data_IF_629286621744
#
_entry.id   IF_629286621744
#
_cell.length_a   1.000
_cell.length_b   1.000
_cell.length_c   1.000
_cell.angle_alpha   90.00
_cell.angle_beta   90.00
_cell.angle_gamma   90.00
#
_symmetry.space_group_name_H-M   'P 1'
#
loop_
_entity.id
_entity.type
_entity.pdbx_description
1 polymer ?
#
# COMPACT_ATOMS: atom_id res chain seq x y z
N UNK A 1 -2.38 -0.19 -3.91
CA UNK A 1 -1.55 1.03 -3.83
C UNK A 1 -0.35 1.70 -2.55
N UNK A 2 0.25 1.74 -2.68
CA UNK A 2 0.88 2.46 -2.15
C UNK A 2 1.39 4.10 -2.48
N UNK A 3 0.81 4.80 -1.32
CA UNK A 3 1.02 6.21 -1.82
C UNK A 3 1.30 6.71 -0.45
N UNK A 4 1.98 7.82 -0.32
CA UNK A 4 2.46 8.80 0.50
C UNK A 4 1.60 9.63 0.99
N UNK A 5 0.93 9.29 2.13
CA UNK A 5 0.39 10.93 3.35
C UNK A 5 0.78 11.37 3.76
N UNK A 6 2.36 11.49 3.95
CA UNK A 6 3.47 12.40 4.40
C UNK A 6 4.72 12.78 3.25
N UNK A 7 4.64 13.52 2.26
CA UNK A 7 5.65 13.80 1.69
C UNK A 7 6.91 14.15 2.11
N UNK A 8 6.97 14.86 3.56
CA UNK A 8 8.45 15.23 4.25
C UNK A 8 8.67 14.03 5.17
N UNK A 9 7.80 12.92 5.27
CA UNK A 9 8.74 11.56 6.21
C UNK A 9 8.90 10.51 4.94
N UNK A 10 10.15 9.80 5.39
CA UNK A 10 11.24 9.25 4.92
C UNK A 10 10.15 7.57 3.99
N UNK A 11 9.01 8.03 4.82
CA UNK A 11 7.64 6.67 4.17
C UNK A 11 7.49 6.61 2.79
N UNK A 12 8.22 7.73 1.42
CA UNK A 12 8.69 7.57 0.70
C UNK A 12 9.22 6.02 0.26
N UNK A 13 10.34 5.77 0.69
CA UNK A 13 11.36 4.59 0.71
C UNK A 13 10.60 2.96 0.33
N UNK A 14 9.30 3.20 1.47
CA UNK A 14 8.15 2.45 1.52
C UNK A 14 8.08 2.10 0.17
N UNK A 15 6.98 3.07 -0.45
CA UNK A 15 6.30 3.39 -1.59
C UNK A 15 7.20 2.88 -2.74
N UNK A 16 8.46 3.57 -2.62
CA UNK A 16 9.37 3.65 -4.00
C UNK A 16 9.54 1.30 -4.05
N UNK A 17 10.03 1.15 -2.98
CA UNK A 17 9.93 -0.12 -2.89
C UNK A 17 9.01 -0.99 -3.40
N UNK A 18 7.89 -0.81 -2.67
CA UNK A 18 6.63 -1.48 -3.10
C UNK A 18 6.31 -1.32 -4.93
N UNK A 19 6.83 -0.11 -5.25
CA UNK A 19 6.67 0.14 -7.12
C UNK A 19 7.56 -0.52 -7.44
N UNK A 20 8.85 -0.79 -6.66
CA UNK A 20 10.01 -1.57 -7.37
C UNK A 20 9.48 -3.31 -7.60
N UNK A 21 9.24 -3.71 -6.54
CA UNK A 21 8.40 -4.99 -6.14
C UNK A 21 7.91 -5.46 -7.28
N UNK A 22 6.80 -4.54 -7.78
CA UNK A 22 5.78 -4.78 -9.00
C UNK A 22 6.65 -4.81 -10.11
N UNK A 23 7.44 -3.99 -10.34
CA UNK A 23 8.54 -3.59 -11.53
C UNK A 23 8.97 -5.25 -11.86
N UNK A 24 9.51 -5.54 -10.77
CA UNK A 24 10.27 -6.81 -11.08
C UNK A 24 9.35 -7.87 -10.89
N UNK A 25 8.16 -7.91 -10.34
CA UNK A 25 7.02 -9.12 -10.48
C UNK A 25 7.19 -9.90 -9.10
N UNK A 26 8.02 -9.04 -8.10
CA UNK A 26 8.16 -9.75 -6.85
C UNK A 26 7.04 -9.51 -5.75
N UNK A 27 6.23 -8.28 -6.52
CA UNK A 27 5.91 -8.19 -4.94
C UNK A 27 4.24 -8.91 -4.71
N UNK A 28 4.24 -9.57 -4.95
CA UNK A 28 3.35 -10.64 -4.15
C UNK A 28 3.52 -11.69 -3.81
N UNK A 29 4.87 -12.52 -3.50
CA UNK A 29 5.65 -13.46 -3.13
C UNK A 29 6.43 -12.56 -1.82
N UNK A 30 6.52 -11.42 -1.93
CA UNK A 30 7.09 -10.69 -0.92
C UNK A 30 6.41 -10.09 0.12
N UNK A 31 4.87 -9.74 0.07
CA UNK A 31 4.14 -8.88 0.66
C UNK A 31 4.07 -9.32 2.28
N UNK A 32 3.91 -10.64 2.41
CA UNK A 32 3.82 -10.99 3.58
C UNK A 32 5.20 -10.79 4.37
N UNK A 33 5.72 -11.40 4.22
CA UNK A 33 7.76 -11.21 4.28
C UNK A 33 8.07 -9.68 4.96
N UNK A 34 7.55 -8.85 3.86
CA UNK A 34 7.41 -6.81 4.27
C UNK A 34 6.73 -6.58 5.41
N UNK A 35 5.37 -7.22 5.69
CA UNK A 35 4.82 -6.75 6.81
C UNK A 35 5.48 -7.58 7.79
N UNK A 36 5.58 -8.73 8.00
CA UNK A 36 6.76 -9.26 9.32
C UNK A 36 7.80 -8.23 9.40
N UNK A 37 8.44 -8.12 8.39
CA UNK A 37 9.89 -7.22 8.51
C UNK A 37 9.65 -6.00 9.72
N UNK A 38 8.74 -5.37 9.19
CA UNK A 38 8.25 -4.10 9.89
C UNK A 38 7.68 -4.39 10.90
N UNK A 39 6.96 -5.03 10.95
CA UNK A 39 5.73 -5.01 12.38
C UNK A 39 6.01 -6.62 13.34
N UNK A 40 6.92 -7.74 13.04
CA UNK A 40 7.27 -8.52 13.23
C UNK A 40 8.35 -8.64 13.90
N UNK A 41 9.23 -8.61 12.67
CA UNK A 41 10.96 -9.22 13.12
C UNK A 41 11.35 -8.09 13.57
N UNK A 42 11.25 -6.59 13.44
CA UNK A 42 12.09 -5.33 13.20
C UNK A 42 12.66 -5.61 12.31
N UNK A 43 13.30 -6.32 11.67
CA UNK A 43 14.42 -6.17 10.11
C UNK A 43 14.39 -4.41 9.75
N UNK A 44 12.89 -4.31 9.21
CA UNK A 44 12.95 -3.24 8.87
C UNK A 44 11.75 -2.19 9.77
N UNK A 45 12.05 -2.50 10.98
CA UNK A 45 11.27 -1.50 11.69
C UNK A 45 11.13 -0.09 11.72
N UNK A 46 9.90 0.55 11.70
CA UNK A 46 9.64 2.15 11.70
C UNK A 46 9.45 2.47 13.13
N UNK A 47 9.31 1.78 13.48
CA UNK A 47 8.92 1.90 15.35
C UNK A 47 9.94 1.48 16.04
N UNK A 48 9.72 2.29 17.51
CA UNK A 48 10.91 1.56 18.53
C UNK A 48 9.55 0.75 19.02
N UNK A 49 10.05 -0.88 19.38
CA UNK A 49 8.91 -2.02 19.94
C UNK A 49 8.39 -0.76 21.77
N UNK A 50 9.59 -0.89 22.28
CA UNK A 50 9.54 0.00 23.73
C UNK A 50 9.26 1.21 24.07
N UNK A 51 9.31 1.91 23.15
CA UNK A 51 9.09 3.75 23.39
C UNK A 51 7.49 4.17 22.15
N UNK A 52 7.01 3.28 21.66
CA UNK A 52 6.10 3.63 20.11
C UNK A 52 6.82 5.05 19.66
N UNK A 53 8.05 4.87 19.13
CA UNK A 53 8.38 6.35 18.81
C UNK A 53 8.75 5.70 17.69
N UNK A 54 9.05 6.76 16.19
CA UNK A 54 9.47 6.59 15.10
C UNK A 54 10.99 6.51 15.12
N UNK A 55 11.86 5.38 14.38
CA UNK A 55 12.43 5.23 14.53
C UNK A 55 13.50 6.55 13.61
N UNK A 56 14.59 6.83 14.28
CA UNK A 56 15.65 7.94 13.46
C UNK A 56 16.96 6.68 13.86
N UNK A 57 17.67 7.14 11.99
CA UNK A 57 16.88 7.01 11.13
C UNK A 57 16.20 5.97 10.57
N UNK A 58 15.06 5.78 9.60
CA UNK A 58 14.13 4.70 9.31
C UNK A 58 14.54 4.20 8.32
N UNK A 59 14.39 2.96 8.16
CA UNK A 59 15.19 2.16 7.00
C UNK A 59 15.25 2.55 5.99
N UNK A 60 15.85 2.69 4.97
CA UNK A 60 16.09 3.47 3.64
C UNK A 60 16.19 2.62 2.40
N UNK A 61 16.50 2.91 1.61
CA UNK A 61 16.49 2.12 0.17
C UNK A 61 17.76 0.78 0.40
N UNK A 62 18.69 0.98 0.59
CA UNK A 62 19.48 0.19 0.49
C UNK A 62 19.13 -1.26 1.28
N UNK A 63 18.23 -0.74 2.80
CA UNK A 63 17.91 -1.73 3.56
C UNK A 63 16.68 -2.35 3.29
N UNK A 64 16.15 -1.84 1.91
CA UNK A 64 14.78 -2.65 1.23
C UNK A 64 15.33 -3.50 0.29
N UNK A 65 16.61 -3.14 -0.56
CA UNK A 65 17.15 -3.88 -1.21
C UNK A 65 17.91 -4.80 -0.50
N UNK A 66 18.78 -4.90 0.60
CA UNK A 66 18.91 -6.30 1.36
C UNK A 66 17.91 -7.33 1.69
N UNK A 67 16.70 -6.59 2.12
CA UNK A 67 15.66 -7.32 2.64
C UNK A 67 15.15 -8.40 1.09
N UNK A 68 15.29 -7.38 0.38
CA UNK A 68 14.48 -8.18 -1.31
C UNK A 68 15.29 -8.96 -1.80
N UNK A 69 16.79 -8.71 -1.86
CA UNK A 69 18.11 -9.73 -2.25
C UNK A 69 18.23 -10.89 -1.21
N UNK A 70 17.27 -11.16 0.11
CA UNK A 70 17.63 -11.91 0.86
C UNK A 70 15.98 -13.05 0.74
N UNK A 71 14.88 -12.46 0.57
CA UNK A 71 13.67 -12.79 0.15
C UNK A 71 13.34 -13.31 -1.03
N UNK A 72 13.92 -12.38 -1.95
CA UNK A 72 13.34 -12.86 -3.45
C UNK A 72 14.97 -13.02 -4.56
N UNK A 73 15.88 -13.19 -4.01
CA UNK A 73 17.00 -13.45 -4.77
C UNK A 73 16.88 -12.45 -5.89
N UNK A 74 17.05 -10.93 -5.30
CA UNK A 74 16.63 -10.09 -6.96
C UNK A 74 18.39 -9.08 -6.16
N UNK A 75 19.43 -9.00 -7.16
CA UNK A 75 20.76 -7.58 -6.09
C UNK A 75 20.10 -7.07 -6.02
N UNK A 76 20.76 -6.54 -4.79
CA UNK A 76 20.64 -5.30 -4.34
C UNK A 76 20.88 -3.97 -5.37
N UNK A 77 21.53 -3.89 -5.90
CA UNK A 77 21.88 -3.19 -6.82
C UNK A 77 20.51 -3.03 -7.76
N UNK A 78 20.42 -4.21 -8.63
CA UNK A 78 19.04 -4.33 -9.41
C UNK A 78 17.78 -3.30 -8.78
N UNK A 79 17.86 -3.74 -7.51
CA UNK A 79 16.65 -3.50 -6.61
C UNK A 79 16.66 -1.80 -6.83
N UNK A 80 18.01 -1.80 -6.69
CA UNK A 80 18.03 0.05 -6.25
C UNK A 80 18.00 0.91 -7.23
N UNK A 81 18.40 0.01 -8.69
CA UNK A 81 18.56 1.06 -10.01
C UNK A 81 16.94 0.90 -10.45
N UNK A 82 16.34 0.13 -10.13
CA UNK A 82 14.34 -0.65 -10.62
C UNK A 82 13.82 0.90 -9.82
N UNK A 83 14.05 0.69 -8.13
CA UNK A 83 13.25 2.10 -7.33
C UNK A 83 13.45 3.12 -7.46
N UNK A 84 14.91 3.67 -7.94
CA UNK A 84 15.31 4.78 -8.62
C UNK A 84 14.99 4.98 -10.43
N UNK A 85 14.03 3.91 -10.92
CA UNK A 85 13.41 4.12 -12.50
C UNK A 85 12.73 5.10 -12.51
N UNK A 86 12.56 5.89 -13.50
CA UNK A 86 11.46 6.64 -14.20
C UNK A 86 9.99 5.42 -14.17
N UNK A 87 10.33 4.69 -14.53
CA UNK A 87 8.70 3.78 -14.36
C UNK A 87 8.47 3.55 -12.84
N UNK A 88 9.25 3.65 -11.98
CA UNK A 88 9.01 3.58 -10.27
C UNK A 88 8.39 5.19 -10.06
N UNK A 89 9.20 6.34 -10.44
CA UNK A 89 8.70 7.44 -9.85
C UNK A 89 7.44 8.23 -10.68
N UNK A 90 7.10 7.52 -12.06
CA UNK A 90 5.77 7.72 -12.58
C UNK A 90 4.52 7.32 -11.28
N UNK A 91 5.00 6.31 -11.16
CA UNK A 91 3.94 5.28 -10.40
C UNK A 91 3.31 5.99 -9.23
N UNK A 92 4.40 6.47 -8.24
CA UNK A 92 4.67 6.84 -7.25
C UNK A 92 3.98 8.33 -7.61
N UNK A 93 3.96 9.20 -8.13
CA UNK A 93 3.67 10.35 -8.49
C UNK A 93 1.83 10.18 -9.27
N UNK A 94 1.64 9.40 -9.66
CA UNK A 94 0.23 8.91 -10.06
C UNK A 94 -0.42 8.62 -8.63
N UNK A 95 0.39 7.39 -7.58
CA UNK A 95 -0.38 7.71 -6.81
C UNK A 95 -0.54 8.36 -6.07
N UNK A 96 -0.20 9.27 -5.89
CA UNK A 96 -0.03 10.75 -4.62
C UNK A 96 -0.90 11.37 -5.10
N UNK A 97 -0.84 11.63 -6.48
CA UNK A 97 -2.37 12.36 -7.47
C UNK A 97 -3.83 11.42 -6.84
N UNK A 98 -3.50 10.38 -7.22
CA UNK A 98 -5.12 9.35 -6.80
C UNK A 98 -5.45 9.74 -5.46
N UNK A 99 -3.82 9.87 -4.69
CA UNK A 99 -4.77 10.49 -3.10
C UNK A 99 -5.63 11.78 -2.96
N UNK A 100 -4.77 12.40 -3.70
CA UNK A 100 -5.47 13.97 -4.02
C UNK A 100 -6.89 13.76 -4.37
N UNK A 101 -7.35 13.39 -5.43
CA UNK A 101 -8.21 13.50 -5.96
C UNK A 101 -8.95 12.34 -5.04
N UNK A 102 -8.82 11.27 -5.11
CA UNK A 102 -10.26 10.90 -3.86
C UNK A 102 -10.33 11.63 -2.63
N UNK A 103 -9.30 12.27 -2.42
CA UNK A 103 -9.57 13.35 -1.07
C UNK A 103 -9.07 11.87 0.26
N UNK A 104 -8.46 10.95 0.12
CA UNK A 104 -8.39 10.51 0.92
C UNK A 104 -7.46 10.85 1.90
N UNK A 105 -8.32 10.33 3.56
CA UNK A 105 -7.62 10.94 4.89
C UNK A 105 -7.06 10.16 5.58
N UNK A 106 -7.15 8.74 5.32
CA UNK A 106 -6.41 7.96 6.28
C UNK A 106 -6.34 6.75 5.92
N UNK A 107 -5.61 5.25 6.61
CA UNK A 107 -5.72 3.70 6.27
C UNK A 107 -6.50 3.52 7.30
N UNK A 108 -7.39 2.42 6.63
CA UNK A 108 -7.71 2.14 5.33
C UNK A 108 -9.14 3.09 4.75
N UNK A 109 -8.28 2.71 3.67
CA UNK A 109 -9.15 3.70 2.41
C UNK A 109 -9.61 2.80 1.02
N UNK A 110 -10.97 2.59 0.74
CA UNK A 110 -11.31 1.99 -0.42
C UNK A 110 -12.09 2.63 -1.51
N UNK A 111 -11.23 2.54 -2.70
CA UNK A 111 -11.82 3.13 -4.01
C UNK A 111 -12.40 2.30 -4.97
N UNK A 112 -14.14 2.23 -5.11
CA UNK A 112 -14.50 1.55 -5.70
C UNK A 112 -14.88 2.22 -7.17
N UNK A 113 -13.98 1.66 -8.29
CA UNK A 113 -14.33 2.16 -9.85
C UNK A 113 -14.19 3.59 -10.00
N UNK A 114 -13.50 4.39 -9.35
CA UNK A 114 -13.10 5.80 -9.10
C UNK A 114 -14.27 6.39 -8.67
N UNK A 115 -15.23 5.73 -8.16
CA UNK A 115 -16.20 6.76 -7.87
C UNK A 115 -16.72 6.48 -6.52
N UNK A 116 -16.55 5.44 -5.98
CA UNK A 116 -16.98 5.26 -4.65
C UNK A 116 -15.91 5.07 -3.52
N UNK A 117 -15.83 6.25 -2.72
CA UNK A 117 -14.38 6.20 -1.83
C UNK A 117 -15.73 5.95 -0.50
N UNK A 118 -15.17 4.72 0.42
CA UNK A 118 -15.34 4.24 1.86
C UNK A 118 -14.23 4.03 2.59
N UNK A 119 -14.48 4.00 3.91
CA UNK A 119 -13.50 3.89 4.89
C UNK A 119 -14.62 2.96 6.04
N UNK A 120 -13.63 2.47 7.04
CA UNK A 120 -14.37 2.36 7.91
C UNK A 120 -15.42 2.95 8.58
N UNK A 121 -15.24 4.06 8.99
CA UNK A 121 -16.28 4.60 9.41
C UNK A 121 -17.46 5.12 8.96
N UNK A 122 -17.30 5.05 7.66
CA UNK A 122 -18.49 5.45 6.96
C UNK A 122 -19.17 4.49 6.50
N UNK A 123 -18.23 2.95 6.34
CA UNK A 123 -19.56 1.92 6.17
C UNK A 123 -20.08 1.22 7.63
N UNK A 124 -19.18 1.83 8.50
CA UNK A 124 -19.85 1.39 9.78
C UNK A 124 -19.46 0.43 10.66
N UNK A 125 -17.90 0.09 10.21
CA UNK A 125 -17.10 -1.37 10.52
C UNK A 125 -16.67 -1.84 9.61
N UNK A 126 -15.72 -2.85 9.82
CA UNK A 126 -14.71 -3.53 8.87
C UNK A 126 -15.33 -4.27 8.45
N UNK A 127 -16.37 -5.47 9.06
CA UNK A 127 -17.02 -6.16 8.09
C UNK A 127 -18.14 -5.50 7.07
N UNK A 128 -18.84 -4.52 7.94
CA UNK A 128 -19.25 -3.63 6.71
C UNK A 128 -19.04 -3.19 5.19
N UNK A 129 -17.39 -2.98 5.52
CA UNK A 129 -16.38 -2.35 4.15
C UNK A 129 -16.25 -3.62 3.18
N UNK A 130 -15.93 -4.73 3.99
CA UNK A 130 -16.01 -5.95 2.99
C UNK A 130 -17.43 -6.12 2.01
N UNK A 131 -17.89 -5.95 3.28
CA UNK A 131 -19.69 -6.63 2.25
C UNK A 131 -19.84 -5.48 1.22
N UNK A 132 -19.93 -3.74 1.86
CA UNK A 132 -19.60 -2.88 0.74
C UNK A 132 -19.37 -2.94 -0.81
N UNK A 133 -17.75 -3.27 -0.62
CA UNK A 133 -17.30 -3.37 -1.61
C UNK A 133 -17.60 -4.65 -2.55
N UNK A 134 -17.93 -5.59 -2.01
CA UNK A 134 -18.14 -6.33 -2.90
C UNK A 134 -19.59 -6.41 -3.62
N UNK A 135 -20.80 -5.31 -2.96
CA UNK A 135 -22.08 -4.99 -3.38
C UNK A 135 -21.54 -3.88 -4.54
N UNK A 136 -20.88 -2.95 -4.30
CA UNK A 136 -20.45 -2.02 -4.75
C UNK A 136 -19.67 -2.62 -6.97
N UNK A 137 -18.87 -3.32 -6.78
CA UNK A 137 -18.38 -4.03 -7.28
C UNK A 137 -19.35 -4.56 -8.19
N UNK A 138 -19.78 -5.53 -7.82
CA UNK A 138 -21.16 -6.55 -8.36
C UNK A 138 -22.13 -5.48 -9.29
N UNK A 139 -22.29 -4.22 -8.62
CA UNK A 139 -23.52 -2.64 -9.09
C UNK A 139 -22.18 -2.39 -10.29
N UNK A 140 -21.22 -2.25 -10.31
CA UNK A 140 -20.44 -1.44 -11.04
C UNK A 140 -19.94 -2.72 -12.51
N UNK A 141 -20.19 -4.07 -11.76
CA UNK A 141 -19.90 -5.27 -13.02
C UNK A 141 -20.87 -5.10 -14.42
N UNK A 142 -20.99 -5.01 -15.38
CA UNK A 142 -21.46 -4.86 -16.60
C UNK A 142 -22.90 -6.15 -16.59
N UNK A 143 -22.66 -7.48 -15.58
CA UNK A 143 -24.09 -7.87 -15.30
C UNK A 143 -24.88 -7.92 -14.15
N UNK A 144 -24.30 -6.65 -13.48
CA UNK A 144 -24.49 -6.54 -12.12
C UNK A 144 -25.73 -5.23 -11.87
N UNK A 145 -26.30 -4.34 -13.29
CA UNK A 145 -27.67 -3.75 -13.08
C UNK A 145 -28.65 -4.14 -11.80
N UNK A 146 -28.71 -5.16 -11.38
CA UNK A 146 -29.39 -6.10 -10.49
C UNK A 146 -29.22 -6.69 -9.20
N UNK A 147 -28.43 -5.98 -8.82
CA UNK A 147 -27.79 -6.20 -7.35
C UNK A 147 -28.60 -5.78 -6.49
N UNK A 148 -29.16 -6.79 -5.36
CA UNK A 148 -29.86 -5.47 -4.28
C UNK A 148 -28.97 -5.06 -3.05
N UNK A 149 -29.36 -4.00 -2.67
CA UNK A 149 -28.35 -3.34 -1.75
C UNK A 149 -28.12 -4.13 -0.34
N UNK A 150 -27.43 -4.11 0.06
CA UNK A 150 -26.94 -4.95 1.51
C UNK A 150 -27.82 -4.09 2.40
N UNK A 151 -28.43 -4.57 3.36
CA UNK A 151 -29.95 -4.24 4.46
C UNK A 151 -29.47 -3.53 5.20
N UNK A 152 -29.66 -1.92 5.48
CA UNK A 152 -29.43 -0.99 6.35
C UNK A 152 -30.91 -1.85 7.21
N UNK A 153 -29.99 -2.14 8.41
CA UNK A 153 -30.35 -1.73 9.47
C UNK A 153 -30.08 -1.41 10.99
#
# INVERSE_FOLDING_TARGET
>A
MAAGFRPDEDWTVFQRAYYAAQVLGIDKRTHDAMFDAVWKTGELAVEDARTHRLQVPMPGLADMAKFYERTAGVKAATFIATANSFSVDTRVRQADQLVKDYRVQGTPTVVVNGKYRLDVQSAGGPDQVIELVKWLVAKESPAGATAPRPGAH
#
